data_IF_839131003129
#
_entry.id   IF_839131003129
#
_cell.length_a   1.000
_cell.length_b   1.000
_cell.length_c   1.000
_cell.angle_alpha   90.00
_cell.angle_beta   90.00
_cell.angle_gamma   90.00
#
_symmetry.space_group_name_H-M   'P 1'
#
loop_
_entity.id
_entity.type
_entity.pdbx_description
1 polymer ?
#
# COMPACT_ATOMS: atom_id res chain seq x y z
N UNK A 1 14.00 -32.76 3.62
CA UNK A 1 12.87 -31.62 3.95
C UNK A 1 14.26 -30.69 4.32
N UNK A 2 14.74 -29.63 3.58
CA UNK A 2 15.07 -28.28 4.42
C UNK A 2 13.93 -27.84 4.58
N UNK A 3 14.23 -26.84 5.72
CA UNK A 3 13.46 -25.85 6.36
C UNK A 3 13.91 -24.63 5.84
N UNK A 4 12.28 -23.58 5.34
CA UNK A 4 12.23 -22.61 4.78
C UNK A 4 11.03 -21.50 5.64
N UNK A 5 11.65 -20.54 5.87
CA UNK A 5 10.85 -19.41 6.63
C UNK A 5 9.92 -18.89 5.63
N UNK A 6 8.69 -18.64 5.57
CA UNK A 6 7.98 -18.23 4.27
C UNK A 6 7.52 -17.40 4.81
N UNK A 7 6.90 -16.49 5.52
CA UNK A 7 6.04 -15.45 6.04
C UNK A 7 7.47 -14.65 7.26
N UNK A 8 7.12 -13.53 7.48
CA UNK A 8 8.07 -12.48 8.41
C UNK A 8 7.23 -11.52 7.97
N UNK A 9 6.69 -10.92 9.78
CA UNK A 9 5.98 -9.84 9.87
C UNK A 9 6.78 -9.27 11.19
N UNK A 10 6.48 -7.61 11.18
CA UNK A 10 7.56 -6.87 11.75
C UNK A 10 6.19 -5.64 11.84
N UNK A 11 6.37 -5.71 13.35
CA UNK A 11 5.46 -4.89 14.17
C UNK A 11 5.96 -3.95 15.19
N UNK A 12 6.06 -2.39 14.92
CA UNK A 12 6.65 -1.59 15.75
C UNK A 12 5.86 -0.90 16.35
N UNK A 13 5.99 -0.99 17.95
CA UNK A 13 5.08 0.25 18.69
C UNK A 13 5.76 1.52 18.46
N UNK A 14 5.66 2.84 18.80
CA UNK A 14 5.87 4.07 18.82
C UNK A 14 6.53 3.89 20.04
N UNK A 15 7.92 4.37 20.56
CA UNK A 15 8.29 3.90 22.11
C UNK A 15 8.74 2.78 22.56
N UNK A 16 8.19 1.23 21.79
CA UNK A 16 7.78 0.44 22.44
C UNK A 16 8.57 -0.55 21.76
N UNK A 17 8.27 -1.81 22.19
CA UNK A 17 9.07 -3.20 21.40
C UNK A 17 8.87 -3.59 20.11
N UNK A 18 9.61 -3.77 19.04
CA UNK A 18 9.34 -4.50 18.13
C UNK A 18 9.76 -5.74 17.73
N UNK A 19 8.37 -6.34 17.55
CA UNK A 19 8.12 -8.05 17.96
C UNK A 19 8.13 -8.21 16.35
N UNK A 20 8.71 -9.36 15.75
CA UNK A 20 8.85 -10.21 15.09
C UNK A 20 8.17 -11.56 14.71
N UNK A 21 7.64 -11.69 13.81
CA UNK A 21 6.93 -12.94 13.76
C UNK A 21 6.93 -13.89 12.27
N UNK A 22 7.19 -15.07 12.18
CA UNK A 22 7.51 -15.75 11.00
C UNK A 22 7.14 -17.44 10.98
N UNK A 23 6.97 -17.92 9.84
CA UNK A 23 6.59 -19.22 9.97
C UNK A 23 7.73 -19.90 9.42
N UNK A 24 7.62 -21.17 9.23
CA UNK A 24 8.46 -22.46 8.98
C UNK A 24 7.63 -23.60 8.31
N UNK A 25 8.29 -23.92 6.85
CA UNK A 25 7.49 -24.76 6.32
C UNK A 25 8.75 -25.84 6.89
N UNK A 26 8.03 -26.64 6.49
CA UNK A 26 9.20 -28.22 7.57
C UNK A 26 9.48 -28.40 8.49
N UNK A 27 10.18 -29.42 9.14
CA UNK A 27 10.87 -29.26 10.52
C UNK A 27 11.23 -28.35 10.90
N UNK A 28 10.97 -28.13 12.77
CA UNK A 28 11.39 -26.88 13.45
C UNK A 28 13.46 -26.71 13.28
N UNK A 29 13.51 -25.46 12.78
CA UNK A 29 14.86 -25.20 12.96
C UNK A 29 15.31 -23.76 13.99
N UNK A 30 16.45 -23.73 14.60
CA UNK A 30 16.85 -22.73 14.94
C UNK A 30 16.89 -21.31 13.80
N UNK A 31 16.53 -20.03 14.23
CA UNK A 31 16.04 -19.17 13.56
C UNK A 31 17.40 -18.27 13.62
N UNK A 32 18.22 -17.43 12.73
CA UNK A 32 18.97 -16.25 13.04
C UNK A 32 18.12 -15.05 12.71
N UNK A 33 18.54 -13.72 13.36
CA UNK A 33 17.65 -12.54 13.43
C UNK A 33 18.67 -11.28 13.23
N UNK A 34 18.62 -10.78 11.92
CA UNK A 34 19.45 -9.81 12.00
C UNK A 34 18.80 -8.37 11.40
N UNK A 35 19.66 -7.22 12.08
CA UNK A 35 18.84 -5.79 11.37
C UNK A 35 19.60 -4.90 11.24
N UNK A 36 18.27 -4.13 10.14
CA UNK A 36 19.35 -3.51 9.54
C UNK A 36 18.98 -1.78 9.15
N UNK A 37 19.53 -0.88 8.42
CA UNK A 37 18.68 -0.05 7.56
C UNK A 37 18.18 0.21 6.30
N UNK A 38 18.76 -0.78 5.59
CA UNK A 38 19.10 -1.06 4.35
C UNK A 38 18.23 -2.49 3.90
N UNK A 39 17.49 -2.68 3.16
CA UNK A 39 16.43 -3.76 2.55
C UNK A 39 17.45 -4.75 2.00
N UNK A 40 18.58 -4.07 1.19
CA UNK A 40 19.62 -4.59 0.78
C UNK A 40 20.81 -5.39 1.04
N UNK A 41 21.30 -5.07 2.36
CA UNK A 41 22.11 -5.00 3.09
C UNK A 41 21.85 -5.15 4.66
N UNK A 42 21.47 -6.11 4.97
CA UNK A 42 20.57 -5.70 6.31
C UNK A 42 22.26 -6.52 7.25
N UNK A 43 22.73 -5.45 8.54
CA UNK A 43 23.98 -5.72 9.02
C UNK A 43 23.69 -6.90 9.88
N UNK A 44 24.87 -7.83 9.88
CA UNK A 44 24.52 -8.75 10.69
C UNK A 44 24.87 -8.62 12.17
N UNK A 45 25.60 -7.42 12.59
CA UNK A 45 26.07 -7.15 13.98
C UNK A 45 25.18 -7.30 15.15
N UNK A 46 23.80 -7.20 15.04
CA UNK A 46 23.09 -7.68 15.92
C UNK A 46 22.24 -8.78 15.77
N UNK A 47 22.66 -9.72 15.03
CA UNK A 47 22.10 -10.94 14.93
C UNK A 47 21.49 -11.59 16.25
N UNK A 48 20.67 -12.08 16.17
CA UNK A 48 20.32 -12.50 17.55
C UNK A 48 19.37 -13.98 16.72
N UNK A 49 20.02 -15.34 17.96
CA UNK A 49 19.66 -16.58 16.97
C UNK A 49 18.47 -17.45 18.45
N UNK A 50 17.29 -17.55 17.62
CA UNK A 50 16.17 -17.85 18.14
C UNK A 50 16.15 -19.47 18.32
N UNK A 51 15.50 -20.22 19.10
CA UNK A 51 16.04 -22.04 19.31
C UNK A 51 14.33 -22.40 18.26
N UNK A 52 14.74 -23.23 17.72
CA UNK A 52 13.58 -24.54 17.02
C UNK A 52 12.27 -24.24 17.42
N UNK A 53 11.29 -23.58 16.54
CA UNK A 53 10.09 -24.03 17.05
C UNK A 53 9.53 -22.88 17.71
N UNK A 54 10.65 -21.95 18.28
CA UNK A 54 9.58 -20.69 18.40
C UNK A 54 9.17 -19.48 16.86
N UNK A 55 8.11 -18.88 17.01
CA UNK A 55 7.61 -17.97 15.63
C UNK A 55 7.48 -16.51 15.58
N UNK A 56 8.06 -16.57 17.01
CA UNK A 56 8.02 -15.14 17.10
C UNK A 56 9.52 -14.50 18.42
N UNK A 57 9.68 -13.17 17.85
CA UNK A 57 11.24 -12.86 19.19
C UNK A 57 10.91 -11.31 19.06
N UNK A 58 11.07 -10.65 20.37
CA UNK A 58 11.22 -9.42 20.85
C UNK A 58 12.35 -8.57 20.43
N UNK A 59 12.21 -7.85 19.84
CA UNK A 59 13.81 -6.98 19.54
C UNK A 59 13.87 -6.01 20.41
N UNK A 60 13.08 -5.52 21.29
CA UNK A 60 13.13 -4.19 22.23
C UNK A 60 12.43 -3.40 20.91
N UNK A 61 13.26 -1.89 21.97
CA UNK A 61 12.69 -0.56 21.48
C UNK A 61 14.09 -0.39 20.12
N UNK A 62 14.11 -0.12 18.86
CA UNK A 62 14.99 -0.40 17.66
C UNK A 62 15.41 1.27 17.52
N UNK A 63 14.75 2.00 18.67
CA UNK A 63 15.12 3.79 18.54
C UNK A 63 13.69 3.71 16.45
N UNK A 64 14.46 5.58 16.49
CA UNK A 64 14.03 6.05 15.53
C UNK A 64 14.32 5.80 14.64
N UNK A 65 13.81 5.86 13.30
CA UNK A 65 14.35 5.33 11.42
C UNK A 65 13.67 4.88 11.41
N UNK A 66 14.27 3.84 9.90
CA UNK A 66 13.38 2.60 9.07
C UNK A 66 14.10 1.32 9.29
N UNK A 67 13.74 0.47 10.01
CA UNK A 67 14.52 -0.79 10.10
C UNK A 67 13.83 -1.66 9.87
N UNK A 68 15.06 -2.64 9.32
CA UNK A 68 14.22 -3.95 8.20
C UNK A 68 15.06 -5.18 9.32
N UNK A 69 14.49 -6.04 9.17
CA UNK A 69 14.66 -7.68 10.06
C UNK A 69 14.76 -8.20 9.23
N UNK A 70 16.06 -9.39 9.01
CA UNK A 70 16.38 -10.29 8.11
C UNK A 70 16.07 -11.67 8.75
N UNK A 71 15.29 -12.56 8.88
CA UNK A 71 15.11 -13.69 9.44
C UNK A 71 14.93 -14.94 8.49
N UNK A 72 16.17 -15.87 8.73
CA UNK A 72 16.46 -16.42 7.79
C UNK A 72 16.81 -18.15 9.36
N UNK A 73 16.81 -19.24 8.27
CA UNK A 73 17.26 -20.75 9.40
C UNK A 73 19.06 -21.08 9.51
N UNK A 74 19.23 -21.17 10.11
CA UNK A 74 20.20 -21.05 10.91
C UNK A 74 21.11 -21.98 10.47
N UNK A 75 22.69 -21.05 9.85
CA UNK A 75 23.16 -21.75 9.12
C UNK A 75 23.42 -22.03 7.58
N UNK A 76 22.15 -22.54 7.27
CA UNK A 76 21.77 -22.54 5.77
C UNK A 76 20.54 -21.93 5.01
N UNK A 77 20.04 -22.09 3.89
CA UNK A 77 18.88 -21.31 3.32
C UNK A 77 18.56 -19.68 3.13
N UNK A 78 17.51 -19.50 2.49
CA UNK A 78 17.64 -17.44 1.93
C UNK A 78 16.73 -16.80 3.31
N UNK A 79 17.20 -16.11 3.57
CA UNK A 79 16.33 -15.30 4.30
C UNK A 79 15.88 -14.24 3.93
N UNK A 80 14.46 -14.14 5.19
CA UNK A 80 13.16 -13.49 4.05
C UNK A 80 13.48 -12.12 5.18
N UNK A 81 13.62 -10.74 4.15
CA UNK A 81 13.57 -9.23 4.86
C UNK A 81 12.13 -8.75 4.85
N UNK A 82 11.79 -8.31 5.82
CA UNK A 82 10.59 -7.75 6.20
C UNK A 82 10.69 -6.22 7.19
N UNK A 83 9.78 -5.54 7.40
CA UNK A 83 10.14 -4.42 7.90
C UNK A 83 8.12 -3.97 8.40
N UNK A 84 8.42 -3.06 9.63
CA UNK A 84 7.11 -2.52 9.32
C UNK A 84 6.61 -1.63 8.36
N UNK A 85 5.71 -2.41 7.92
CA UNK A 85 4.76 -1.56 6.38
C UNK A 85 4.47 -0.09 6.85
N UNK A 86 4.06 0.21 8.21
CA UNK A 86 3.59 1.62 8.86
C UNK A 86 5.08 1.87 9.01
N UNK A 87 4.61 3.60 8.05
CA UNK A 87 5.63 4.61 8.92
C UNK A 87 4.90 5.22 9.58
N UNK A 88 5.71 5.80 10.64
CA UNK A 88 4.92 6.34 12.03
C UNK A 88 4.76 7.77 12.04
N UNK A 89 4.59 8.21 11.41
CA UNK A 89 4.25 10.03 10.77
C UNK A 89 3.32 10.17 12.00
N UNK A 90 2.76 10.95 12.52
CA UNK A 90 2.33 11.97 13.51
C UNK A 90 1.27 12.83 12.92
N UNK A 91 1.36 13.05 11.73
CA UNK A 91 0.44 14.08 11.04
C UNK A 91 -0.37 13.13 10.15
N UNK A 92 0.22 12.51 9.13
CA UNK A 92 -0.01 11.04 8.42
C UNK A 92 -0.39 9.82 8.83
N UNK A 93 -1.41 9.41 8.89
CA UNK A 93 -1.75 8.18 9.16
C UNK A 93 -1.71 6.90 8.45
N UNK A 94 -2.04 6.82 7.20
CA UNK A 94 -1.93 5.66 6.41
C UNK A 94 -0.68 5.26 5.15
N UNK A 95 0.05 5.79 5.54
CA UNK A 95 1.02 6.19 4.88
C UNK A 95 2.18 4.72 5.41
N UNK A 96 2.39 4.09 4.22
CA UNK A 96 3.21 2.62 4.07
C UNK A 96 3.50 2.42 3.38
N UNK A 97 4.40 1.34 3.02
CA UNK A 97 5.46 0.59 2.12
C UNK A 97 4.84 -0.50 1.43
N UNK A 98 4.92 -0.84 0.34
CA UNK A 98 4.39 -1.96 -0.70
C UNK A 98 5.35 -2.60 -0.98
N UNK A 99 6.42 -2.63 -0.42
CA UNK A 99 7.50 -3.61 -0.36
C UNK A 99 7.01 -5.17 0.40
N UNK A 100 7.97 -6.38 0.03
CA UNK A 100 7.89 -7.24 0.97
C UNK A 100 6.86 -8.29 0.76
N UNK A 101 5.97 -7.95 -0.47
CA UNK A 101 4.54 -8.78 -0.60
C UNK A 101 5.30 -9.95 -2.22
N UNK A 102 4.85 -11.26 -1.81
CA UNK A 102 5.29 -12.14 -2.52
C UNK A 102 4.76 -12.50 -3.95
N UNK A 103 5.11 -12.86 -4.94
CA UNK A 103 5.02 -12.58 -6.33
C UNK A 103 4.79 -14.32 -7.13
N UNK A 104 4.08 -13.97 -7.85
CA UNK A 104 3.71 -15.45 -8.40
C UNK A 104 4.92 -15.91 -9.43
N UNK A 105 5.95 -15.03 -9.46
CA UNK A 105 6.99 -15.46 -9.89
C UNK A 105 8.30 -16.15 -8.73
N UNK A 106 7.49 -16.23 -7.47
CA UNK A 106 8.62 -16.83 -6.68
C UNK A 106 9.42 -15.31 -6.07
N UNK A 107 9.68 -14.24 -6.19
CA UNK A 107 10.33 -13.19 -5.68
C UNK A 107 9.32 -11.90 -4.95
N UNK A 108 9.62 -11.04 -4.60
CA UNK A 108 9.27 -10.41 -3.48
C UNK A 108 8.69 -8.82 -3.97
N UNK A 109 8.00 -7.92 -3.99
CA UNK A 109 8.22 -6.67 -4.06
C UNK A 109 9.60 -6.12 -3.31
N UNK A 110 10.00 -5.30 -3.72
CA UNK A 110 10.91 -4.24 -3.44
C UNK A 110 10.89 -3.67 -2.36
N UNK A 111 11.25 -3.46 -0.72
CA UNK A 111 11.17 -2.29 -0.27
C UNK A 111 12.08 -0.88 -0.23
N UNK A 112 10.78 -0.06 0.53
CA UNK A 112 11.91 1.28 0.18
C UNK A 112 11.39 2.14 -1.06
N UNK A 113 10.59 1.08 -2.49
CA UNK A 113 10.47 1.80 -3.27
C UNK A 113 8.95 2.27 -3.89
N UNK A 114 8.48 2.10 -3.39
CA UNK A 114 7.15 2.50 -3.40
C UNK A 114 5.92 2.68 -2.25
N UNK A 115 5.55 3.95 -1.74
CA UNK A 115 4.67 4.03 -0.93
C UNK A 115 3.39 4.47 -1.33
N UNK A 116 2.80 4.42 -0.32
CA UNK A 116 1.21 4.72 -0.48
C UNK A 116 0.58 5.80 0.97
N UNK A 117 -0.31 6.61 0.85
CA UNK A 117 -0.88 8.00 1.45
C UNK A 117 -2.17 8.05 1.37
N UNK A 118 -2.69 8.89 2.68
CA UNK A 118 -3.12 9.60 2.51
C UNK A 118 -2.67 11.12 2.57
N UNK A 119 -3.59 12.08 2.75
CA UNK A 119 -2.78 13.30 2.20
C UNK A 119 -1.61 13.86 3.23
N UNK A 120 -0.80 14.40 2.09
CA UNK A 120 0.51 14.66 2.64
C UNK A 120 1.16 15.80 3.67
N UNK A 121 -0.45 17.33 3.58
CA UNK A 121 -0.31 18.15 3.87
C UNK A 121 -0.25 18.33 5.39
N UNK A 122 -0.55 17.36 6.57
CA UNK A 122 -0.28 17.43 7.49
C UNK A 122 0.96 16.87 7.77
N UNK A 123 1.87 16.60 7.66
CA UNK A 123 3.08 15.93 7.93
C UNK A 123 3.90 17.08 9.02
N UNK A 124 4.14 16.71 10.12
CA UNK A 124 4.63 17.61 10.87
C UNK A 124 6.18 18.30 10.78
N UNK A 125 7.23 18.92 10.83
CA UNK A 125 8.54 19.32 11.06
C UNK A 125 9.12 17.91 11.39
N UNK A 126 8.94 17.05 12.44
CA UNK A 126 9.54 15.48 12.87
C UNK A 126 9.26 14.79 11.28
N UNK A 127 8.05 14.70 11.60
CA UNK A 127 7.75 13.63 10.12
C UNK A 127 8.39 14.08 8.58
N UNK A 128 8.65 15.34 8.38
CA UNK A 128 9.27 15.68 7.14
C UNK A 128 10.80 15.26 7.34
N UNK A 129 11.21 15.48 8.42
CA UNK A 129 12.87 14.45 8.60
C UNK A 129 12.93 13.30 8.37
N UNK A 130 11.91 12.38 8.78
CA UNK A 130 11.81 10.82 8.48
C UNK A 130 11.24 10.97 7.03
N UNK A 131 10.78 12.19 6.47
CA UNK A 131 10.25 11.73 5.07
C UNK A 131 11.41 11.76 4.45
N UNK A 132 12.37 12.99 4.90
CA UNK A 132 13.78 12.82 4.00
C UNK A 132 14.39 11.80 4.14
N UNK A 133 14.13 10.69 5.03
CA UNK A 133 14.93 9.43 5.35
C UNK A 133 14.81 8.62 3.78
N UNK A 134 13.57 8.74 4.18
CA UNK A 134 13.08 7.95 2.78
C UNK A 134 13.22 7.86 1.82
N UNK A 135 14.33 9.07 1.24
CA UNK A 135 14.70 9.10 0.17
C UNK A 135 13.67 9.37 -0.77
N UNK A 136 12.36 9.86 -1.08
CA UNK A 136 11.33 10.24 -1.91
C UNK A 136 11.81 10.83 -2.48
N UNK A 137 11.89 10.58 -4.15
CA UNK A 137 11.77 11.62 -5.28
C UNK A 137 10.63 11.70 -5.87
N UNK A 138 9.76 11.23 -5.73
CA UNK A 138 8.69 11.45 -6.40
C UNK A 138 7.36 11.27 -5.59
N UNK A 139 6.15 12.27 -5.79
CA UNK A 139 4.98 12.37 -5.36
C UNK A 139 4.08 12.52 -6.05
N UNK A 140 3.24 11.58 -6.09
CA UNK A 140 1.82 11.22 -7.49
C UNK A 140 0.91 11.80 -6.09
N UNK A 141 0.07 13.02 -6.49
CA UNK A 141 -0.67 13.63 -6.12
C UNK A 141 -2.32 13.07 -7.11
N UNK A 142 -2.85 12.39 -6.60
CA UNK A 142 -4.14 11.69 -7.18
C UNK A 142 -5.45 12.71 -6.40
N UNK A 143 -5.23 13.73 -6.38
CA UNK A 143 -6.48 14.71 -5.75
C UNK A 143 -6.61 15.52 -7.00
N UNK A 144 -8.06 16.06 -6.85
CA UNK A 144 -8.31 16.74 -7.50
C UNK A 144 -7.58 18.65 -7.51
N UNK A 145 -7.76 19.44 -8.71
CA UNK A 145 -7.04 20.81 -8.35
C UNK A 145 -7.69 21.44 -6.97
N UNK A 146 -8.86 21.43 -6.68
CA UNK A 146 -9.84 22.05 -5.66
C UNK A 146 -9.09 21.47 -4.57
N UNK A 147 -9.11 20.47 -4.07
CA UNK A 147 -8.58 19.77 -2.90
C UNK A 147 -6.87 19.81 -2.76
N UNK A 148 -6.38 20.25 -3.28
CA UNK A 148 -4.49 20.72 -3.50
C UNK A 148 -4.49 22.29 -3.53
N UNK A 149 -5.64 22.69 -3.77
CA UNK A 149 -5.12 24.19 -3.59
C UNK A 149 -6.16 24.50 -2.28
N UNK A 150 -6.84 23.87 -1.50
CA UNK A 150 -7.66 23.86 -0.24
C UNK A 150 -6.39 23.50 0.54
N UNK A 151 -5.61 22.56 0.46
CA UNK A 151 -4.90 21.18 1.28
C UNK A 151 -3.25 21.25 0.11
N UNK A 152 -2.77 22.66 0.34
CA UNK A 152 -1.44 22.14 -0.56
C UNK A 152 -0.36 20.81 0.26
N UNK A 153 0.43 20.15 -0.85
CA UNK A 153 1.51 19.78 -0.05
C UNK A 153 2.41 20.66 -0.05
N UNK A 154 3.43 19.91 1.12
CA UNK A 154 4.61 20.32 1.90
C UNK A 154 5.89 20.65 0.77
N UNK A 155 6.01 19.65 -0.24
CA UNK A 155 6.73 19.36 -1.01
C UNK A 155 6.45 19.44 -2.70
N UNK A 156 6.91 19.36 -3.42
CA UNK A 156 7.22 19.39 -4.91
C UNK A 156 6.01 18.13 -5.55
N UNK A 157 5.08 17.75 -6.26
CA UNK A 157 4.32 16.63 -6.58
C UNK A 157 3.89 16.65 -7.89
N UNK A 158 3.68 15.85 -8.67
CA UNK A 158 3.12 15.35 -10.33
C UNK A 158 1.91 15.25 -9.85
N UNK A 159 0.67 16.14 -10.60
CA UNK A 159 -0.42 15.97 -10.14
C UNK A 159 -1.13 15.32 -11.28
N UNK A 160 -1.48 14.12 -10.85
CA UNK A 160 -2.07 13.09 -11.86
C UNK A 160 -3.52 12.71 -11.15
N UNK A 161 -4.37 13.83 -11.52
CA UNK A 161 -5.62 13.44 -10.32
C UNK A 161 -6.43 12.59 -11.04
N UNK A 162 -7.58 11.38 -10.28
CA UNK A 162 -7.66 10.06 -10.44
C UNK A 162 -9.67 10.82 -9.90
N UNK A 163 -10.14 11.83 -10.48
CA UNK A 163 -11.33 12.38 -10.71
C UNK A 163 -12.30 12.17 -11.82
N UNK A 164 -12.87 11.11 -11.71
CA UNK A 164 -13.47 10.29 -12.71
C UNK A 164 -15.19 10.60 -12.33
N UNK A 165 -16.16 11.83 -12.51
CA UNK A 165 -17.80 11.26 -12.56
C UNK A 165 -18.31 10.89 -13.41
N UNK A 166 -19.10 10.41 -13.72
CA UNK A 166 -20.05 9.89 -13.86
C UNK A 166 -21.64 10.85 -14.09
N UNK A 167 -22.25 11.19 -15.12
CA UNK A 167 -23.43 12.31 -14.93
C UNK A 167 -24.61 11.64 -13.74
N UNK A 168 -24.84 12.00 -13.15
CA UNK A 168 -25.84 11.43 -11.85
C UNK A 168 -25.18 10.69 -10.53
N UNK A 169 -23.80 10.62 -10.52
CA UNK A 169 -23.21 10.23 -9.31
C UNK A 169 -23.42 10.50 -8.54
N UNK A 170 -23.66 12.13 -8.00
CA UNK A 170 -23.85 12.79 -6.63
C UNK A 170 -24.93 11.85 -6.24
N UNK A 171 -26.17 12.33 -7.25
CA UNK A 171 -27.50 12.37 -6.81
C UNK A 171 -27.02 10.37 -6.06
N UNK A 172 -26.66 9.37 -6.86
CA UNK A 172 -26.75 8.34 -6.67
C UNK A 172 -26.08 8.12 -5.34
N UNK A 173 -24.74 8.90 -5.07
CA UNK A 173 -24.13 8.54 -3.66
C UNK A 173 -25.39 9.12 -2.52
N UNK A 174 -26.20 10.24 -2.69
CA UNK A 174 -26.77 10.97 -1.32
C UNK A 174 -28.12 10.13 -1.87
N UNK A 175 -28.25 9.46 -2.56
CA UNK A 175 -29.66 8.27 -2.57
C UNK A 175 -29.72 6.82 -1.73
N UNK A 176 -28.45 7.04 -1.08
CA UNK A 176 -27.81 5.57 -0.21
C UNK A 176 -28.87 6.10 1.16
N UNK A 177 -29.26 5.04 1.70
CA UNK A 177 -29.79 5.24 3.11
C UNK A 177 -29.04 4.21 3.93
N UNK A 178 -28.60 3.11 3.86
CA UNK A 178 -28.08 1.87 5.08
C UNK A 178 -26.62 1.94 4.41
N UNK A 179 -25.65 1.23 5.75
CA UNK A 179 -24.74 0.89 4.99
C UNK A 179 -23.74 0.35 4.19
N UNK A 180 -25.13 -0.90 3.47
CA UNK A 180 -24.77 -1.87 2.37
C UNK A 180 -24.95 -0.98 0.82
N UNK A 181 -25.86 -0.15 0.89
CA UNK A 181 -25.92 0.73 -0.10
C UNK A 181 -24.87 1.42 -0.10
N UNK A 182 -24.02 2.58 0.88
CA UNK A 182 -22.70 3.19 1.00
C UNK A 182 -21.74 2.69 0.48
N UNK A 183 -21.86 1.39 1.00
CA UNK A 183 -20.67 0.49 0.08
C UNK A 183 -20.71 -0.34 -1.06
N UNK A 184 -21.94 -0.41 -1.85
CA UNK A 184 -22.17 -0.28 -3.14
C UNK A 184 -21.80 0.86 -3.77
N UNK A 185 -22.04 2.15 -3.33
CA UNK A 185 -21.32 3.26 -3.81
C UNK A 185 -20.03 3.18 -4.16
N UNK A 186 -19.16 2.71 -3.24
CA UNK A 186 -18.01 2.28 -3.78
C UNK A 186 -17.85 1.11 -4.30
N UNK A 187 -18.26 0.02 -4.72
CA UNK A 187 -18.02 -0.35 -5.42
C UNK A 187 -18.41 0.34 -7.03
N UNK A 188 -19.32 0.81 -7.09
CA UNK A 188 -19.30 1.47 -8.58
C UNK A 188 -18.51 2.40 -8.96
N UNK A 189 -17.76 3.58 -7.62
CA UNK A 189 -17.12 4.28 -8.01
C UNK A 189 -15.62 3.55 -8.24
N UNK A 190 -15.17 2.88 -7.58
CA UNK A 190 -14.16 1.58 -8.00
C UNK A 190 -14.10 0.93 -9.70
N UNK A 191 -15.36 0.55 -10.00
CA UNK A 191 -15.50 0.55 -11.60
C UNK A 191 -15.53 1.80 -12.44
N UNK A 192 -15.66 2.87 -12.03
CA UNK A 192 -15.99 4.19 -12.52
C UNK A 192 -13.97 4.39 -12.59
N UNK A 193 -14.16 4.18 -12.07
CA UNK A 193 -12.05 4.67 -11.96
C UNK A 193 -11.38 3.39 -13.12
N UNK A 194 -11.35 2.91 -13.11
CA UNK A 194 -11.28 1.76 -13.77
C UNK A 194 -11.41 1.81 -15.35
N UNK A 195 -12.75 2.00 -15.53
CA UNK A 195 -13.47 2.41 -16.72
C UNK A 195 -12.93 3.75 -17.41
N UNK A 196 -13.03 4.78 -16.56
CA UNK A 196 -13.09 6.35 -16.92
C UNK A 196 -11.27 6.73 -17.10
N UNK A 197 -10.61 6.02 -15.82
CA UNK A 197 -9.52 6.38 -15.23
C UNK A 197 -8.39 5.46 -16.22
N UNK A 198 -8.79 4.92 -16.90
CA UNK A 198 -8.17 3.38 -17.68
C UNK A 198 -6.25 4.42 -17.98
N UNK A 199 -6.57 5.32 -18.94
CA UNK A 199 -5.13 6.82 -19.50
C UNK A 199 -4.63 6.62 -18.49
N UNK A 200 -5.41 7.46 -17.31
CA UNK A 200 -4.51 7.91 -16.25
C UNK A 200 -3.78 6.68 -15.29
N UNK A 201 -4.41 5.62 -15.13
CA UNK A 201 -3.85 4.78 -14.08
C UNK A 201 -2.47 4.34 -15.16
N UNK A 202 -2.55 4.35 -16.70
CA UNK A 202 -1.17 3.69 -17.22
C UNK A 202 -0.26 5.02 -16.92
N UNK A 203 -0.49 6.67 -17.16
CA UNK A 203 0.41 7.66 -17.24
C UNK A 203 0.98 7.49 -15.40
N UNK A 204 0.33 6.82 -14.80
CA UNK A 204 0.92 6.73 -12.97
C UNK A 204 1.83 5.87 -12.95
N UNK A 205 1.50 4.77 -13.53
CA UNK A 205 2.28 3.20 -13.62
C UNK A 205 3.86 3.81 -14.60
N UNK A 206 3.51 4.60 -15.44
CA UNK A 206 4.65 4.76 -16.13
C UNK A 206 5.53 6.17 -15.14
N UNK A 207 4.93 6.67 -14.62
CA UNK A 207 5.84 7.44 -13.77
C UNK A 207 6.70 6.56 -12.66
N UNK A 208 6.15 6.20 -12.38
CA UNK A 208 6.92 4.93 -11.13
C UNK A 208 7.48 3.97 -11.89
N UNK A 209 7.20 3.76 -13.27
CA UNK A 209 8.22 2.79 -13.95
C UNK A 209 9.73 3.53 -14.67
N UNK A 210 9.73 5.18 -14.38
CA UNK A 210 10.87 5.92 -15.04
C UNK A 210 11.84 5.66 -13.94
N UNK A 211 13.00 6.08 -14.98
CA UNK A 211 14.70 5.73 -13.52
C UNK A 211 14.52 6.45 -12.92
N UNK A 212 14.45 7.69 -12.95
CA UNK A 212 14.22 8.80 -11.53
C UNK A 212 13.04 8.98 -10.51
N UNK A 213 11.83 7.84 -11.14
CA UNK A 213 10.61 7.88 -10.21
C UNK A 213 10.69 7.19 -9.10
N UNK A 214 11.84 6.69 -8.96
CA UNK A 214 11.84 5.68 -7.81
C UNK A 214 12.62 6.11 -6.35
N UNK A 215 12.49 6.14 -5.31
CA UNK A 215 11.38 5.40 -4.39
C UNK A 215 10.21 6.68 -4.64
N UNK A 216 8.97 6.30 -4.72
CA UNK A 216 7.86 7.28 -4.83
C UNK A 216 6.62 6.90 -4.21
N UNK A 217 6.26 8.04 -3.46
CA UNK A 217 4.62 7.70 -2.71
C UNK A 217 3.55 8.42 -4.09
N UNK A 218 2.40 7.58 -3.83
CA UNK A 218 1.45 8.21 -4.77
C UNK A 218 0.41 8.13 -2.85
N UNK A 219 -0.83 9.67 -3.46
CA UNK A 219 -2.12 9.53 -2.16
C UNK A 219 -3.29 10.47 -3.28
N UNK A 220 -3.96 10.14 -2.36
CA UNK A 220 -5.14 10.96 -2.73
C UNK A 220 -5.28 11.26 -0.99
N UNK A 221 -6.94 12.18 -0.92
CA UNK A 221 -6.86 12.38 0.62
C UNK A 221 -7.07 11.68 2.18
N UNK A 222 -7.72 10.50 1.45
CA UNK A 222 -7.87 9.73 2.68
C UNK A 222 -6.72 8.25 2.30
N UNK A 223 -6.05 8.39 1.42
CA UNK A 223 -5.26 7.25 0.84
C UNK A 223 -6.12 5.72 0.31
N UNK A 224 -7.33 5.78 0.50
CA UNK A 224 -7.70 4.71 0.68
C UNK A 224 -8.83 4.63 -0.45
N UNK A 225 -9.76 5.08 -1.19
CA UNK A 225 -10.31 4.24 -2.67
C UNK A 225 -9.17 4.73 -4.01
N UNK A 226 -9.16 6.02 -4.59
CA UNK A 226 -8.20 6.13 -5.37
C UNK A 226 -7.08 5.81 -5.11
N UNK A 227 -6.03 5.85 -4.14
CA UNK A 227 -4.73 5.41 -3.67
C UNK A 227 -4.52 4.00 -3.45
N UNK A 228 -5.87 2.94 -2.99
CA UNK A 228 -6.24 1.66 -3.05
C UNK A 228 -5.94 1.35 -4.39
N UNK A 229 -6.61 1.71 -5.55
CA UNK A 229 -7.23 1.18 -6.81
C UNK A 229 -5.65 1.10 -7.45
N UNK A 230 -5.02 2.26 -7.37
CA UNK A 230 -3.78 2.57 -7.83
C UNK A 230 -2.87 1.23 -7.21
N UNK A 231 -2.88 1.26 -5.58
CA UNK A 231 -1.88 -0.13 -5.26
C UNK A 231 -2.45 -1.84 -5.74
N UNK A 232 -3.96 -1.85 -6.07
CA UNK A 232 -4.19 -2.76 -6.22
C UNK A 232 -3.55 -3.35 -7.74
N UNK A 233 -4.10 -2.16 -8.55
CA UNK A 233 -3.97 -2.64 -10.29
C UNK A 233 -1.92 -2.72 -9.83
N UNK A 234 -1.34 -1.75 -9.68
CA UNK A 234 0.61 -1.96 -9.34
C UNK A 234 0.68 -3.16 -8.64
N UNK A 235 0.14 -3.59 -7.80
CA UNK A 235 0.40 -5.13 -7.01
C UNK A 235 0.41 -6.27 -8.07
N UNK A 236 -1.15 -6.05 -8.15
CA UNK A 236 -1.26 -7.64 -9.07
C UNK A 236 -0.41 -7.06 -10.92
N UNK A 237 -0.36 -6.08 -11.21
CA UNK A 237 0.68 -6.02 -12.36
C UNK A 237 2.22 -6.25 -12.22
N UNK A 238 2.37 -6.46 -10.88
CA UNK A 238 3.79 -7.04 -10.10
C UNK A 238 3.47 -8.28 -9.80
N UNK A 239 2.65 -9.02 -9.84
CA UNK A 239 2.22 -10.52 -10.02
C UNK A 239 1.88 -11.11 -8.26
N UNK A 240 1.35 -10.20 -7.42
CA UNK A 240 0.62 -9.96 -6.33
C UNK A 240 -0.66 -10.91 -6.36
N UNK A 241 -0.99 -11.91 -5.74
CA UNK A 241 -2.23 -12.31 -5.46
C UNK A 241 -3.28 -11.88 -4.97
N UNK A 242 -4.15 -11.82 -5.14
CA UNK A 242 -5.46 -11.07 -5.07
C UNK A 242 -5.80 -10.78 -3.41
N UNK A 243 -5.81 -12.27 -2.75
CA UNK A 243 -5.79 -12.13 -1.42
C UNK A 243 -5.04 -11.24 -0.42
N UNK A 244 -3.80 -11.27 -1.45
CA UNK A 244 -2.75 -10.18 -0.26
C UNK A 244 -3.32 -8.99 -0.82
N UNK A 245 -3.26 -8.33 -2.06
CA UNK A 245 -3.73 -7.27 -2.40
C UNK A 245 -5.12 -6.62 -2.01
N UNK A 246 -6.18 -7.35 -1.89
CA UNK A 246 -7.10 -6.93 -0.95
C UNK A 246 -6.57 -6.67 1.09
N UNK A 247 -5.92 -7.69 1.18
CA UNK A 247 -5.46 -8.00 3.33
C UNK A 247 -4.73 -6.49 2.81
N UNK A 248 -4.16 -5.90 1.67
CA UNK A 248 -3.07 -4.75 2.00
C UNK A 248 -4.25 -3.22 1.86
N UNK A 249 -5.37 -3.66 1.14
CA UNK A 249 -6.19 -2.78 1.00
C UNK A 249 -6.71 -2.40 2.71
N UNK A 250 -7.35 -3.51 3.23
CA UNK A 250 -7.87 -3.42 4.24
C UNK A 250 -7.23 -3.12 5.65
N UNK A 251 -5.98 -2.80 5.46
CA UNK A 251 -5.15 -2.16 6.12
C UNK A 251 -5.67 -0.63 6.72
N UNK A 252 -6.11 -0.16 5.42
CA UNK A 252 -6.72 1.16 5.17
C UNK A 252 -7.66 1.53 6.80
N UNK A 253 -8.27 0.49 7.45
CA UNK A 253 -9.15 0.74 8.15
C UNK A 253 -8.69 0.91 9.76
N UNK A 254 -7.53 -0.41 9.58
CA UNK A 254 -6.61 -0.26 11.00
C UNK A 254 -5.65 1.14 10.87
N UNK A 255 -4.94 1.70 9.61
CA UNK A 255 -4.45 2.54 9.76
C UNK A 255 -4.85 4.45 9.84
N UNK A 256 -6.31 4.34 9.45
CA UNK A 256 -6.34 5.46 9.29
C UNK A 256 -6.97 5.96 10.80
N UNK A 257 -6.79 6.88 11.44
CA UNK A 257 -6.96 7.68 12.25
C UNK A 257 -8.86 8.28 12.53
N UNK A 258 -8.98 7.76 13.86
CA UNK A 258 -10.48 7.96 14.21
C UNK A 258 -10.64 9.71 13.71
N UNK A 259 -9.91 10.31 14.41
CA UNK A 259 -10.11 11.65 13.85
C UNK A 259 -10.50 12.12 12.67
N UNK A 260 -9.78 11.69 11.88
CA UNK A 260 -9.59 12.15 10.21
C UNK A 260 -10.66 11.21 9.50
N UNK A 261 -11.70 10.17 10.46
CA UNK A 261 -13.16 9.31 9.70
C UNK A 261 -14.03 10.34 10.47
N UNK A 262 -14.04 10.81 11.27
CA UNK A 262 -14.90 11.76 12.12
C UNK A 262 -15.10 12.74 11.21
N UNK A 263 -14.42 13.83 10.77
CA UNK A 263 -14.81 14.99 9.91
C UNK A 263 -14.88 14.62 8.93
N UNK A 264 -14.51 13.45 8.39
CA UNK A 264 -15.53 12.76 6.49
C UNK A 264 -16.61 12.51 7.04
N UNK A 265 -17.15 12.00 7.98
CA UNK A 265 -18.35 11.68 8.21
C UNK A 265 -19.03 12.59 8.86
N UNK A 266 -18.67 13.93 8.97
CA UNK A 266 -19.51 14.88 9.50
C UNK A 266 -19.86 15.34 8.57
N UNK A 267 -18.71 15.76 7.30
CA UNK A 267 -18.87 16.84 5.88
C UNK A 267 -20.03 15.48 5.58
N UNK A 268 -19.87 14.68 5.15
CA UNK A 268 -21.14 13.76 4.46
C UNK A 268 -22.42 13.72 5.42
N UNK A 269 -22.62 13.91 6.24
CA UNK A 269 -23.64 13.93 6.71
C UNK A 269 -24.42 15.11 6.70
N UNK A 270 -23.32 16.65 6.78
CA UNK A 270 -23.75 17.62 6.11
C UNK A 270 -24.52 17.89 5.22
N UNK A 271 -24.06 17.26 4.19
CA UNK A 271 -24.48 17.14 2.78
C UNK A 271 -25.11 16.23 2.52
N UNK A 272 -26.12 16.10 3.77
CA UNK A 272 -27.48 14.97 3.41
C UNK A 272 -26.72 14.26 3.57
N UNK A 273 -25.91 13.10 3.09
CA UNK A 273 -26.27 11.39 3.72
C UNK A 273 -26.59 11.06 4.69
N UNK A 274 -27.62 10.02 4.91
CA UNK A 274 -27.95 9.37 6.47
C UNK A 274 -26.40 9.02 7.02
N UNK A 275 -26.14 9.00 8.37
CA UNK A 275 -25.49 8.44 9.05
C UNK A 275 -24.89 7.20 8.77
N UNK A 276 -25.87 6.19 8.57
CA UNK A 276 -25.51 4.77 8.18
C UNK A 276 -24.69 4.52 7.02
N UNK A 277 -25.29 5.18 6.07
CA UNK A 277 -24.69 5.08 4.62
C UNK A 277 -23.19 6.10 4.54
N UNK A 278 -23.28 7.25 5.37
CA UNK A 278 -21.97 7.83 5.51
C UNK A 278 -20.72 6.61 6.39
N UNK A 279 -21.23 5.73 7.03
CA UNK A 279 -20.31 4.87 8.02
C UNK A 279 -20.01 3.80 6.67
N UNK A 280 -21.04 2.87 5.86
CA UNK A 280 -20.35 2.74 5.06
C UNK A 280 -20.18 2.87 3.84
N UNK A 281 -20.04 4.26 3.32
CA UNK A 281 -18.73 5.00 2.62
C UNK A 281 -17.96 4.98 2.99
N UNK A 282 -17.19 5.05 4.24
CA UNK A 282 -16.08 5.26 5.39
C UNK A 282 -14.99 3.67 5.15
N UNK A 283 -15.70 2.86 5.11
CA UNK A 283 -15.42 1.62 5.30
C UNK A 283 -14.96 1.40 4.49
N UNK A 284 -13.60 0.09 4.12
CA UNK A 284 -12.77 -0.22 3.03
C UNK A 284 -13.39 -1.65 2.59
N UNK A 285 -14.56 -2.18 2.44
CA UNK A 285 -14.74 -3.19 2.02
C UNK A 285 -14.17 -4.06 1.15
N UNK A 286 -13.64 -5.03 1.48
CA UNK A 286 -13.13 -5.98 0.91
C UNK A 286 -13.70 -6.43 -0.75
N UNK A 287 -14.82 -6.81 -0.10
CA UNK A 287 -15.52 -7.15 -1.68
C UNK A 287 -15.94 -6.44 -2.69
N UNK A 288 -15.69 -5.09 -2.35
CA UNK A 288 -15.93 -3.53 -3.52
C UNK A 288 -14.82 -3.62 -4.62
N UNK A 289 -13.44 -3.71 -3.83
CA UNK A 289 -12.33 -3.87 -4.20
C UNK A 289 -11.78 -5.59 -5.26
N UNK A 290 -12.80 -6.40 -4.62
CA UNK A 290 -12.33 -7.48 -5.12
C UNK A 290 -13.48 -7.57 -6.44
N UNK A 291 -14.28 -6.92 -6.53
CA UNK A 291 -15.33 -7.11 -7.54
C UNK A 291 -15.01 -5.85 -8.72
N UNK A 292 -14.39 -4.82 -8.41
CA UNK A 292 -13.61 -4.02 -8.77
C UNK A 292 -12.34 -5.03 -10.27
N UNK A 293 -11.51 -5.89 -9.49
CA UNK A 293 -10.43 -6.66 -9.93
C UNK A 293 -10.42 -7.72 -10.79
N UNK A 294 -11.97 -8.37 -10.59
CA UNK A 294 -13.15 -9.48 -10.92
C UNK A 294 -13.72 -8.97 -12.30
N UNK A 295 -14.05 -7.28 -12.73
CA UNK A 295 -14.26 -6.54 -13.29
C UNK A 295 -13.21 -6.53 -14.74
N UNK A 296 -11.65 -6.58 -14.23
CA UNK A 296 -10.73 -6.42 -15.49
C UNK A 296 -10.41 -7.77 -16.18
N UNK A 297 -11.10 -9.00 -15.60
CA UNK A 297 -11.17 -9.96 -16.07
C UNK A 297 -12.69 -10.50 -17.15
N UNK A 298 -13.59 -10.10 -16.49
CA UNK A 298 -14.32 -10.12 -17.39
C UNK A 298 -14.57 -8.82 -18.59
N UNK A 299 -14.38 -8.02 -18.54
CA UNK A 299 -14.60 -6.73 -19.22
C UNK A 299 -13.30 -6.31 -20.26
N UNK A 300 -11.77 -6.90 -20.18
CA UNK A 300 -11.34 -6.80 -20.71
C UNK A 300 -10.15 -8.41 -20.75
N UNK A 301 -10.68 -8.99 -20.32
CA UNK A 301 -10.14 -10.45 -20.66
C UNK A 301 -8.38 -10.38 -19.37
N UNK A 302 -8.84 -9.63 -18.84
CA UNK A 302 -7.43 -9.64 -17.60
C UNK A 302 -7.27 -8.61 -17.35
N UNK A 303 -5.71 -7.97 -16.33
CA UNK A 303 -5.39 -7.04 -15.72
C UNK A 303 -4.07 -6.95 -16.75
N UNK A 304 -3.50 -7.63 -17.93
CA UNK A 304 -2.63 -7.32 -18.67
C UNK A 304 -2.98 -6.67 -19.72
N UNK A 305 -4.18 -7.36 -20.18
CA UNK A 305 -4.83 -6.67 -21.00
C UNK A 305 -5.75 -5.53 -21.05
N UNK A 306 -5.78 -5.04 -19.90
CA UNK A 306 -6.28 -3.74 -19.64
C UNK A 306 -4.98 -2.65 -19.75
N UNK A 307 -3.65 -3.28 -18.86
CA UNK A 307 -2.96 -2.39 -19.08
C UNK A 307 -2.32 -2.03 -20.39
N UNK A 308 -2.39 -3.05 -21.33
CA UNK A 308 -1.87 -2.99 -22.46
C UNK A 308 -2.94 -2.14 -23.78
N UNK A 309 -3.80 -2.36 -23.00
CA UNK A 309 -4.89 -1.70 -23.80
C UNK A 309 -5.32 -0.43 -23.47
N UNK A 310 -7.03 -0.19 -22.43
CA UNK A 310 -6.64 1.06 -21.89
C UNK A 310 -6.19 1.92 -21.84
N UNK A 311 -5.25 1.07 -20.34
CA UNK A 311 -4.45 1.59 -20.10
C UNK A 311 -3.36 2.44 -20.76
N UNK A 312 -2.99 1.89 -22.14
CA UNK A 312 -2.04 2.18 -22.95
C UNK A 312 -0.53 2.54 -22.47
N UNK A 313 -0.47 1.19 -21.46
CA UNK A 313 0.82 0.84 -21.06
C UNK A 313 1.62 -0.06 -22.52
N UNK A 314 2.78 -0.25 -22.54
CA UNK A 314 3.96 -1.07 -23.33
C UNK A 314 4.64 -2.11 -22.89
N UNK A 315 4.44 -3.42 -23.58
CA UNK A 315 5.25 -4.05 -22.78
C UNK A 315 6.41 -3.97 -21.94
N UNK A 316 7.55 -3.18 -22.89
CA UNK A 316 8.63 -2.65 -21.97
C UNK A 316 8.44 -1.67 -20.87
N UNK A 317 6.70 -1.04 -20.63
CA UNK A 317 6.71 -0.32 -19.27
C UNK A 317 6.41 -1.31 -18.40
N UNK A 318 5.69 -2.26 -18.18
CA UNK A 318 5.63 -3.54 -17.77
C UNK A 318 6.23 -4.17 -16.88
N UNK A 319 7.97 -4.77 -17.86
CA UNK A 319 9.02 -4.97 -17.73
C UNK A 319 9.85 -4.20 -16.87
N UNK A 320 9.73 -2.68 -16.79
CA UNK A 320 10.80 -1.69 -16.21
C UNK A 320 10.05 -1.67 -15.12
N UNK A 321 9.03 -2.22 -14.85
CA UNK A 321 7.96 -1.91 -13.13
C UNK A 321 8.77 -3.20 -12.74
N UNK A 322 8.60 -4.09 -13.56
CA UNK A 322 8.78 -5.37 -12.60
C UNK A 322 10.24 -5.67 -12.47
N UNK A 323 11.17 -4.92 -13.05
CA UNK A 323 12.64 -5.18 -13.02
C UNK A 323 12.74 -3.90 -11.79
N UNK A 324 12.62 -2.80 -11.30
CA UNK A 324 12.60 -1.61 -10.59
C UNK A 324 11.68 -2.50 -9.40
N UNK A 325 10.66 -3.11 -9.21
CA UNK A 325 9.53 -3.47 -8.07
C UNK A 325 9.57 -4.68 -7.38
N UNK A 326 10.17 -5.40 -8.12
CA UNK A 326 10.21 -7.03 -7.63
C UNK A 326 12.19 -7.30 -7.61
N UNK A 327 12.34 -7.62 -6.44
CA UNK A 327 13.61 -8.83 -6.04
C UNK A 327 13.10 -10.27 -6.61
N UNK A 328 13.91 -10.97 -7.37
CA UNK A 328 13.53 -12.23 -8.03
C UNK A 328 13.83 -13.23 -6.82
N UNK A 329 13.20 -14.39 -6.78
CA UNK A 329 13.23 -15.51 -6.26
C UNK A 329 15.14 -15.86 -6.35
#
# INVERSE_FOLDING_TARGET
MTSAITEVSVEAERGGPTIVTWHVEGPPVAVEIAVGSNPEGVDHEHAATVEAGATSHSLGDLGAGRHFVSVGPRGSGPAVVAADRRIGFEGVSNFRDLGGYRTSGGGRTRWGRVYRADALHGLSAEDLRLYDELGIRSVIDLRSEEERSELPNPMDSIALPMVFRRQGSTETILSAETQEEGERVLARLYLGHLELGATRIGEILRAMAASEGLPAVFHCHAGKDRTGMIAAVLLEALGVDRDTILDDYELTARYRRRAHQDGTFRSLVERGLPPEAAAGVLTAPRWAMAGALEALDSVHGGLEAYLLGPAGLTPSDLEALRDRLVVPA
#
